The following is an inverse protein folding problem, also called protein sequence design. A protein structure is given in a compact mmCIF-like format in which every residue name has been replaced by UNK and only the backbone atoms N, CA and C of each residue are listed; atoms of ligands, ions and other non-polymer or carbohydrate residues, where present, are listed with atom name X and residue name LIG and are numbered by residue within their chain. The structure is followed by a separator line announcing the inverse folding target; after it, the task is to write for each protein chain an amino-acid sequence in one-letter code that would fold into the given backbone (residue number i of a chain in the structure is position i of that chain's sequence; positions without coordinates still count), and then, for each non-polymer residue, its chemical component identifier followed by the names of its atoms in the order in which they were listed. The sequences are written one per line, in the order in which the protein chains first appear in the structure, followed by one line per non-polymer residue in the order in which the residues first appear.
data_IF_528417660806
#
_entry.id   IF_528417660806
#
_cell.length_a   1.000
_cell.length_b   1.000
_cell.length_c   1.000
_cell.angle_alpha   90.00
_cell.angle_beta   90.00
_cell.angle_gamma   90.00
#
_symmetry.space_group_name_H-M   'P 1'
#
loop_
_entity.id
_entity.type
_entity.pdbx_description
1 polymer ?
#
# COMPACT_ATOMS: atom_id res chain seq x y z
N UNK A 1 31.46 23.61 27.04
CA UNK A 1 31.37 21.85 26.05
C UNK A 1 30.31 21.87 26.90
N UNK A 2 29.20 22.61 27.03
CA UNK A 2 28.14 22.09 27.03
C UNK A 2 26.67 22.04 26.19
N UNK A 3 26.68 21.11 25.95
CA UNK A 3 25.78 20.77 24.47
C UNK A 3 24.74 19.81 24.69
N UNK A 4 25.10 18.99 25.98
CA UNK A 4 23.93 17.85 25.66
C UNK A 4 22.80 17.39 26.78
N UNK A 5 22.30 18.85 27.36
CA UNK A 5 21.14 18.63 27.69
C UNK A 5 19.58 19.47 27.29
N UNK A 6 19.50 18.45 26.64
CA UNK A 6 18.22 18.79 25.58
C UNK A 6 17.38 16.80 25.38
N UNK A 7 16.90 16.26 26.07
CA UNK A 7 15.70 15.80 26.12
C UNK A 7 15.81 14.17 25.13
N UNK A 8 16.52 13.35 25.67
CA UNK A 8 16.78 12.29 23.94
C UNK A 8 15.76 11.14 24.49
N UNK A 9 15.20 11.06 23.44
CA UNK A 9 14.23 9.75 23.22
C UNK A 9 14.98 8.84 22.60
N UNK A 10 16.54 8.33 22.71
CA UNK A 10 17.08 7.63 22.87
C UNK A 10 17.56 6.56 24.05
N UNK A 11 17.76 5.00 23.69
CA UNK A 11 17.93 4.13 24.85
C UNK A 11 19.42 4.44 24.91
N UNK A 12 20.51 3.98 25.70
CA UNK A 12 21.45 3.52 25.95
C UNK A 12 21.94 2.66 24.62
N UNK A 13 21.10 1.36 24.49
CA UNK A 13 21.83 0.52 23.59
C UNK A 13 22.22 1.17 22.31
N UNK A 14 21.24 2.10 22.03
CA UNK A 14 21.49 2.70 20.69
C UNK A 14 22.82 4.10 20.70
N UNK A 15 22.97 4.59 21.41
CA UNK A 15 24.17 5.23 21.96
C UNK A 15 25.32 4.43 22.15
N UNK A 16 25.58 3.71 22.56
CA UNK A 16 26.95 2.06 22.04
C UNK A 16 27.04 1.99 21.06
N UNK A 17 25.75 2.08 19.66
CA UNK A 17 25.93 1.23 18.75
C UNK A 17 26.42 2.58 17.74
N UNK A 18 26.13 3.90 18.05
CA UNK A 18 26.77 5.00 17.35
C UNK A 18 28.07 5.04 17.64
N UNK A 19 28.25 4.85 18.97
CA UNK A 19 29.84 5.01 19.23
C UNK A 19 30.77 3.86 19.24
N UNK A 20 30.30 3.27 18.98
CA UNK A 20 30.72 1.40 18.15
C UNK A 20 31.38 1.71 16.93
N UNK A 21 30.42 2.42 15.95
CA UNK A 21 30.01 2.78 14.60
C UNK A 21 31.38 3.65 14.37
N UNK A 22 31.44 4.96 15.26
CA UNK A 22 32.28 6.21 14.90
C UNK A 22 33.97 5.42 15.21
N UNK A 23 34.01 4.96 16.25
CA UNK A 23 35.39 4.00 16.04
C UNK A 23 35.85 2.82 15.35
N UNK A 24 34.98 2.52 14.76
CA UNK A 24 35.18 1.34 13.32
C UNK A 24 35.05 2.08 12.35
N UNK A 25 34.53 3.08 12.00
CA UNK A 25 34.53 3.97 10.79
C UNK A 25 34.84 5.59 10.49
N UNK A 26 34.67 5.42 11.56
CA UNK A 26 34.61 7.55 11.67
C UNK A 26 33.20 8.21 11.46
N UNK A 27 33.29 9.21 10.90
CA UNK A 27 31.90 9.91 10.44
C UNK A 27 31.03 9.30 9.37
N UNK A 28 31.89 8.03 8.61
CA UNK A 28 31.12 7.46 7.58
C UNK A 28 30.22 6.33 8.36
N UNK A 29 30.88 5.95 9.75
CA UNK A 29 29.72 5.27 10.50
C UNK A 29 29.00 6.07 10.92
N UNK A 30 28.65 7.14 10.70
CA UNK A 30 27.41 7.80 10.67
C UNK A 30 26.14 8.50 9.99
N UNK A 31 26.68 7.67 8.77
CA UNK A 31 25.54 7.87 7.99
C UNK A 31 24.14 7.21 8.05
N UNK A 32 23.05 7.43 7.70
CA UNK A 32 21.80 6.62 8.34
C UNK A 32 22.18 5.22 7.67
N UNK A 33 21.87 4.15 8.31
CA UNK A 33 21.53 2.92 7.73
C UNK A 33 20.42 2.49 7.69
N UNK A 34 19.59 1.63 6.66
CA UNK A 34 18.90 0.60 6.93
C UNK A 34 19.19 -0.41 7.93
N UNK A 35 18.07 0.05 9.08
CA UNK A 35 17.92 -1.18 10.11
C UNK A 35 17.51 -2.41 9.74
N UNK A 36 16.96 -2.63 8.13
CA UNK A 36 16.26 -3.30 7.86
C UNK A 36 17.43 -4.96 7.66
N UNK A 37 17.34 -6.16 8.61
CA UNK A 37 17.77 -7.53 8.12
C UNK A 37 17.91 -7.51 7.09
N UNK A 38 19.17 -8.36 6.93
CA UNK A 38 19.70 -8.43 5.40
C UNK A 38 19.33 -9.77 5.13
N UNK A 39 18.49 -10.65 5.91
CA UNK A 39 17.96 -11.66 5.42
C UNK A 39 16.16 -12.02 6.03
N UNK A 40 15.36 -12.80 5.75
CA UNK A 40 14.07 -12.93 6.12
C UNK A 40 13.36 -14.45 5.61
N UNK A 41 14.39 -15.01 6.82
CA UNK A 41 14.53 -17.23 6.50
C UNK A 41 12.40 -17.25 6.06
N UNK A 42 11.73 -16.37 6.98
CA UNK A 42 10.10 -16.51 7.01
C UNK A 42 9.68 -16.04 5.78
N UNK A 43 10.34 -15.22 4.86
CA UNK A 43 10.21 -15.01 3.43
C UNK A 43 8.98 -15.85 2.99
N UNK A 44 8.45 -15.96 2.27
CA UNK A 44 7.41 -16.38 1.43
C UNK A 44 8.25 -16.45 -0.04
N UNK A 45 8.04 -17.88 -0.04
CA UNK A 45 8.80 -18.37 -1.19
C UNK A 45 8.60 -17.60 -2.53
N UNK A 46 9.64 -17.29 -3.70
CA UNK A 46 9.02 -17.05 -4.67
C UNK A 46 7.86 -17.58 -5.58
N UNK A 47 7.92 -18.79 -5.57
CA UNK A 47 6.78 -19.38 -6.52
C UNK A 47 5.60 -18.61 -6.02
N UNK A 48 5.52 -19.34 -4.31
CA UNK A 48 4.31 -18.52 -3.85
C UNK A 48 4.02 -17.21 -4.02
N UNK A 49 5.12 -16.53 -4.04
CA UNK A 49 4.66 -15.12 -4.70
C UNK A 49 4.52 -14.88 -5.95
N UNK A 50 4.82 -15.47 -6.80
CA UNK A 50 4.31 -15.20 -8.41
C UNK A 50 2.89 -16.17 -8.81
N UNK A 51 2.35 -17.01 -7.54
CA UNK A 51 1.21 -17.15 -7.80
C UNK A 51 0.16 -16.34 -7.45
N UNK A 52 0.55 -15.49 -6.57
CA UNK A 52 -0.36 -14.00 -5.85
C UNK A 52 -0.13 -13.22 -7.35
N UNK A 53 0.59 -12.91 -7.99
CA UNK A 53 1.14 -11.87 -8.95
C UNK A 53 0.40 -12.37 -9.92
N UNK A 54 0.23 -13.71 -10.11
CA UNK A 54 -0.57 -14.29 -11.51
C UNK A 54 -2.32 -14.04 -11.43
N UNK A 55 -2.49 -13.92 -10.13
CA UNK A 55 -3.57 -14.45 -9.84
C UNK A 55 -4.26 -12.93 -9.62
N UNK A 56 -3.34 -11.83 -9.30
CA UNK A 56 -3.75 -10.45 -9.23
C UNK A 56 -3.97 -9.93 -10.92
N UNK A 57 -2.95 -10.29 -11.82
CA UNK A 57 -3.01 -10.18 -13.01
C UNK A 57 -4.44 -10.44 -13.89
N UNK A 58 -4.67 -11.67 -13.52
CA UNK A 58 -5.91 -12.69 -14.26
C UNK A 58 -7.21 -11.84 -13.51
N UNK A 59 -7.66 -11.22 -12.14
CA UNK A 59 -8.71 -11.28 -11.66
C UNK A 59 -8.77 -9.88 -11.00
N UNK A 60 -7.69 -8.60 -11.27
CA UNK A 60 -7.96 -7.36 -10.88
C UNK A 60 -8.32 -6.98 -9.50
N UNK A 61 -8.53 -8.01 -8.82
CA UNK A 61 -9.11 -7.81 -7.82
C UNK A 61 -8.17 -7.85 -6.04
N UNK A 62 -8.83 -7.04 -4.89
CA UNK A 62 -7.81 -6.61 -3.89
C UNK A 62 -7.56 -8.13 -3.37
N UNK A 63 -6.69 -8.12 -2.10
CA UNK A 63 -5.79 -8.72 -1.08
C UNK A 63 -7.01 -10.01 -0.84
N UNK A 64 -7.75 -9.16 -0.48
CA UNK A 64 -9.26 -9.82 0.58
C UNK A 64 -9.67 -11.22 -0.42
N UNK A 65 -10.09 -10.57 -1.50
CA UNK A 65 -10.44 -11.90 -2.40
C UNK A 65 -10.02 -12.42 -2.90
N UNK A 66 -8.57 -12.11 -3.18
CA UNK A 66 -7.19 -13.18 -3.82
C UNK A 66 -7.14 -13.78 -2.57
N UNK A 67 -7.04 -13.54 -1.48
CA UNK A 67 -6.28 -14.63 -0.22
C UNK A 67 -7.62 -15.40 -0.09
N UNK A 68 -8.95 -14.86 -0.17
CA UNK A 68 -10.05 -16.08 -0.29
C UNK A 68 -9.79 -17.28 -1.57
N UNK A 69 -9.77 -16.63 -2.46
CA UNK A 69 -9.30 -17.87 -4.07
C UNK A 69 -7.96 -18.65 -3.33
N UNK A 70 -6.95 -17.85 -2.66
CA UNK A 70 -5.63 -18.97 -2.93
C UNK A 70 -5.70 -19.76 -1.24
N UNK A 71 -6.63 -19.17 -0.17
CA UNK A 71 -6.91 -19.86 0.79
C UNK A 71 -5.90 -19.10 2.06
N UNK A 72 -5.02 -18.00 1.60
CA UNK A 72 -4.19 -17.32 2.46
C UNK A 72 -4.83 -16.04 3.60
N UNK A 73 -3.84 -15.66 4.40
CA UNK A 73 -3.72 -14.22 4.96
C UNK A 73 -3.98 -13.13 3.97
N UNK A 74 -5.12 -12.53 3.80
CA UNK A 74 -5.21 -11.29 3.42
C UNK A 74 -3.73 -9.81 3.41
N UNK A 75 -3.52 -10.44 4.71
CA UNK A 75 -1.75 -9.19 4.87
C UNK A 75 -0.72 -9.48 4.33
N UNK A 76 -0.27 -11.09 4.29
CA UNK A 76 0.71 -11.97 3.74
C UNK A 76 0.16 -11.32 2.01
N UNK A 77 -1.11 -11.64 1.40
CA UNK A 77 -1.30 -11.17 -0.21
C UNK A 77 -0.54 -9.57 -0.14
N UNK A 78 -1.13 -8.85 0.32
CA UNK A 78 -1.19 -7.42 0.47
C UNK A 78 0.24 -7.44 0.72
N UNK A 79 1.30 -7.75 1.03
CA UNK A 79 2.66 -7.61 1.69
C UNK A 79 3.31 -8.27 0.33
N UNK A 80 2.93 -8.97 -0.49
CA UNK A 80 3.35 -9.72 -1.43
C UNK A 80 3.48 -8.60 -2.84
N UNK A 81 1.84 -7.97 -2.90
CA UNK A 81 1.75 -7.21 -3.42
C UNK A 81 2.31 -5.57 -3.54
N UNK A 82 2.52 -5.68 -2.56
CA UNK A 82 2.98 -3.95 -1.97
C UNK A 82 4.89 -4.12 -2.12
N UNK A 83 5.44 -5.76 -2.40
CA UNK A 83 7.24 -6.11 -2.39
C UNK A 83 7.22 -5.79 -3.93
N UNK A 84 6.56 -6.38 -4.82
CA UNK A 84 6.42 -6.54 -5.90
C UNK A 84 5.75 -5.19 -6.79
N UNK A 85 5.42 -3.76 -6.23
CA UNK A 85 4.63 -2.85 -7.02
C UNK A 85 3.88 -3.41 -7.58
N UNK A 86 2.90 -4.47 -7.58
CA UNK A 86 1.68 -4.54 -7.87
C UNK A 86 0.33 -3.66 -7.54
N UNK A 87 0.36 -2.64 -8.93
CA UNK A 87 -0.39 -1.06 -8.37
C UNK A 87 -1.59 -1.51 -7.55
N UNK A 88 -1.78 -0.47 -6.64
CA UNK A 88 -3.10 -0.35 -5.78
C UNK A 88 -4.43 -0.24 -6.83
N UNK A 89 -5.43 -1.42 -6.14
CA UNK A 89 -6.47 -1.74 -7.24
C UNK A 89 -7.04 -0.71 -7.35
N UNK A 90 -6.88 0.62 -6.41
CA UNK A 90 -7.93 1.89 -6.59
C UNK A 90 -6.95 2.58 -8.61
N UNK A 91 -5.76 1.88 -8.60
CA UNK A 91 -5.66 2.68 -10.20
C UNK A 91 -5.79 1.56 -11.11
N UNK A 92 -6.53 0.30 -10.58
CA UNK A 92 -7.07 -0.50 -11.65
C UNK A 92 -8.45 -0.76 -11.74
N UNK A 93 -9.04 -0.60 -13.27
CA UNK A 93 -10.17 -0.94 -13.56
C UNK A 93 -10.28 -2.58 -13.24
N UNK A 94 -11.86 -3.13 -12.49
CA UNK A 94 -11.59 -4.56 -11.72
C UNK A 94 -12.19 -5.37 -12.95
N UNK A 95 -13.09 -4.77 -14.07
CA UNK A 95 -13.31 -5.14 -15.33
C UNK A 95 -12.49 -5.34 -16.42
N UNK A 96 -11.71 -4.36 -16.58
CA UNK A 96 -11.22 -4.04 -17.93
C UNK A 96 -9.44 -4.02 -18.01
N UNK A 97 -8.87 -4.90 -16.55
CA UNK A 97 -7.28 -4.47 -15.87
C UNK A 97 -6.96 -3.10 -16.39
N UNK A 98 -7.64 -2.04 -16.90
CA UNK A 98 -6.73 -1.12 -17.35
C UNK A 98 -6.84 -0.34 -16.14
N UNK A 99 -5.68 1.20 -16.29
CA UNK A 99 -5.27 1.60 -15.15
C UNK A 99 -6.47 3.13 -15.43
N UNK A 100 -6.98 2.65 -13.99
CA UNK A 100 -8.24 3.83 -14.06
C UNK A 100 -7.46 4.97 -13.99
N UNK A 101 -8.36 5.58 -15.01
CA UNK A 101 -7.76 7.47 -15.53
C UNK A 101 -7.89 8.20 -13.97
N UNK A 102 -7.44 8.48 -13.02
CA UNK A 102 -7.22 8.87 -11.54
C UNK A 102 -8.17 10.23 -11.85
N UNK A 103 -9.34 10.19 -11.33
CA UNK A 103 -10.42 11.66 -11.17
C UNK A 103 -10.33 12.59 -10.86
N UNK A 104 -9.24 13.06 -10.77
CA UNK A 104 -8.22 14.14 -10.22
C UNK A 104 -8.08 14.60 -11.94
N UNK A 105 -8.36 15.05 -12.73
CA UNK A 105 -8.29 15.95 -14.13
C UNK A 105 -8.50 17.12 -13.38
N UNK A 106 -7.64 18.19 -12.76
CA UNK A 106 -8.03 19.24 -12.38
C UNK A 106 -9.52 19.73 -12.58
N UNK A 107 -10.14 19.41 -13.47
CA UNK A 107 -11.18 20.31 -13.66
C UNK A 107 -12.30 19.98 -12.17
N UNK A 108 -12.54 20.62 -11.55
CA UNK A 108 -13.32 20.67 -10.64
C UNK A 108 -14.82 20.83 -11.13
N UNK A 109 -15.74 19.63 -10.64
CA UNK A 109 -16.89 19.78 -10.73
C UNK A 109 -17.70 21.17 -10.45
N UNK A 110 -17.50 22.43 -10.45
CA UNK A 110 -17.95 23.52 -9.85
C UNK A 110 -18.39 24.55 -10.95
N UNK A 111 -20.20 25.38 -10.60
CA UNK A 111 -20.25 25.85 -10.79
C UNK A 111 -20.33 27.54 -10.03
N UNK A 112 -20.93 28.49 -10.85
CA UNK A 112 -21.13 29.92 -10.17
C UNK A 112 -22.29 30.05 -9.63
N UNK A 113 -23.43 29.27 -9.83
CA UNK A 113 -24.62 29.58 -9.20
C UNK A 113 -25.26 28.79 -8.35
N UNK A 114 -25.85 29.04 -7.35
CA UNK A 114 -26.83 27.51 -6.81
C UNK A 114 -27.73 27.00 -7.94
N UNK A 115 -27.82 25.74 -7.87
CA UNK A 115 -28.59 25.00 -8.62
C UNK A 115 -28.16 24.47 -10.05
N UNK A 116 -27.04 25.61 -10.81
CA UNK A 116 -26.16 24.90 -12.32
C UNK A 116 -25.76 23.29 -12.11
N UNK A 117 -25.78 22.82 -11.25
CA UNK A 117 -25.16 21.62 -10.80
C UNK A 117 -26.34 20.50 -10.37
N UNK A 118 -26.78 19.99 -10.77
CA UNK A 118 -28.14 18.65 -11.02
C UNK A 118 -27.43 17.57 -10.75
N UNK A 119 -27.11 16.95 -10.05
CA UNK A 119 -26.99 15.05 -10.05
C UNK A 119 -28.40 14.47 -9.92
N UNK A 120 -28.43 13.42 -11.22
CA UNK A 120 -29.38 12.87 -10.78
C UNK A 120 -29.12 11.27 -10.36
N UNK A 121 -28.79 10.77 -9.07
CA UNK A 121 -29.09 9.56 -8.90
C UNK A 121 -30.49 8.73 -9.56
N UNK A 122 -30.49 7.38 -10.63
CA UNK A 122 -31.65 6.90 -10.33
C UNK A 122 -31.33 5.28 -9.42
N UNK A 123 -33.03 5.07 -8.54
CA UNK A 123 -32.74 3.88 -8.17
C UNK A 123 -33.34 2.94 -9.29
N UNK A 124 -32.38 1.74 -9.98
CA UNK A 124 -33.11 0.60 -11.11
C UNK A 124 -34.52 -0.12 -10.14
N UNK A 125 -35.71 0.57 -11.17
CA UNK A 125 -37.04 -0.16 -10.55
C UNK A 125 -37.05 -1.69 -9.64
N UNK A 126 -37.53 -1.59 -8.52
CA UNK A 126 -37.83 -3.26 -8.25
C UNK A 126 -38.90 -4.08 -8.79
N UNK A 127 -37.76 -5.22 -9.23
CA UNK A 127 -39.15 -6.04 -10.29
C UNK A 127 -40.19 -6.35 -9.37
N UNK A 128 -41.48 -5.50 -9.89
CA UNK A 128 -42.74 -5.80 -9.76
C UNK A 128 -43.26 -7.21 -10.24
N UNK A 129 -43.38 -8.34 -9.60
CA UNK A 129 -43.98 -9.15 -10.13
C UNK A 129 -45.25 -9.13 -10.32
N UNK A 130 -46.20 -8.91 -11.59
CA UNK A 130 -47.39 -8.92 -11.90
C UNK A 130 -48.20 -10.13 -11.90
N UNK A 131 -49.16 -10.40 -10.42
CA UNK A 131 -49.81 -11.34 -10.73
C UNK A 131 -50.81 -11.23 -11.92
N UNK A 132 -50.99 -12.34 -12.30
CA UNK A 132 -52.12 -12.82 -13.48
C UNK A 132 -53.42 -12.51 -13.29
#
# INVERSE_FOLDING_TARGET
MEMWSSRRRSSRATVYKWIRRYHAEGWAGLIERSSRPRRCPTRTSTEVENRVLELCRLRHRGPMFLAGELGWVASTVGRILARHHAGPLAATDPITGAPVRQRRSGRRYQRSRPGELLHIDGWPPSRQENPA
#
